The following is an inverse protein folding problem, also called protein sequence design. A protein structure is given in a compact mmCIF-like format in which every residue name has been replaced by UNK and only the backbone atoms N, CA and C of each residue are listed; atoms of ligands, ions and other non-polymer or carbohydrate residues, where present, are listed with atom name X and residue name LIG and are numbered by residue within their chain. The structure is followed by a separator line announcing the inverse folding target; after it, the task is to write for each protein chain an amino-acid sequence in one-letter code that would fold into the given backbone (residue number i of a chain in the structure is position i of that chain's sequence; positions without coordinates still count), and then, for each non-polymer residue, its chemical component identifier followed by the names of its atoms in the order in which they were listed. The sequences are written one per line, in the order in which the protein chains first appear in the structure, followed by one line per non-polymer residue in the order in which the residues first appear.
data_IF_882040750972
#
_entry.id   IF_882040750972
#
_cell.length_a   1.000
_cell.length_b   1.000
_cell.length_c   1.000
_cell.angle_alpha   90.00
_cell.angle_beta   90.00
_cell.angle_gamma   90.00
#
_symmetry.space_group_name_H-M   'P 1'
#
loop_
_entity.id
_entity.type
_entity.pdbx_description
1 polymer ?
#
# COMPACT_ATOMS: atom_id res chain seq x y z
N UNK A 1 6.59 29.71 2.92
CA UNK A 1 7.37 28.44 2.17
C UNK A 1 6.38 27.54 1.67
N UNK A 2 6.36 27.01 0.95
CA UNK A 2 5.12 25.87 0.23
C UNK A 2 5.84 25.08 1.03
N UNK A 3 4.57 24.19 2.20
CA UNK A 3 4.95 23.05 3.33
C UNK A 3 4.88 21.56 2.53
N UNK A 4 4.46 21.42 0.90
CA UNK A 4 4.72 20.50 0.59
C UNK A 4 6.54 20.16 0.20
N UNK A 5 7.13 21.17 -0.06
CA UNK A 5 8.59 21.26 -0.52
C UNK A 5 8.98 20.61 0.98
N UNK A 6 8.60 21.84 1.95
CA UNK A 6 9.27 21.53 3.42
C UNK A 6 8.75 19.76 3.89
N UNK A 7 7.86 19.09 3.65
CA UNK A 7 7.39 17.95 4.15
C UNK A 7 8.49 16.98 3.53
N UNK A 8 8.61 17.24 1.89
CA UNK A 8 9.25 16.09 0.87
C UNK A 8 10.68 16.26 1.63
N UNK A 9 11.01 17.88 1.51
CA UNK A 9 13.00 17.75 2.24
C UNK A 9 12.96 16.59 3.40
N UNK A 10 12.18 17.43 4.41
CA UNK A 10 11.68 16.53 5.60
C UNK A 10 12.35 15.00 5.53
N UNK A 11 11.22 14.35 5.12
CA UNK A 11 11.19 13.27 4.44
C UNK A 11 12.41 12.02 4.14
N UNK A 12 13.12 13.69 2.80
CA UNK A 12 14.41 12.86 2.10
C UNK A 12 15.15 12.87 2.81
N UNK A 13 15.69 13.99 3.70
CA UNK A 13 16.74 13.71 4.97
C UNK A 13 16.54 12.69 5.94
N UNK A 14 15.28 12.42 6.42
CA UNK A 14 15.40 11.46 6.91
C UNK A 14 15.48 10.37 6.70
N UNK A 15 15.49 9.71 5.45
CA UNK A 15 15.28 8.76 5.10
C UNK A 15 16.76 8.88 4.47
N UNK A 16 17.50 9.61 4.60
CA UNK A 16 19.03 9.41 3.96
C UNK A 16 19.68 9.38 5.59
N UNK A 17 19.48 9.91 6.92
CA UNK A 17 19.89 9.88 7.90
C UNK A 17 19.82 8.54 9.11
N UNK A 18 18.35 8.31 8.19
CA UNK A 18 17.75 6.50 9.36
C UNK A 18 18.56 5.11 8.32
N UNK A 19 19.10 4.24 8.99
CA UNK A 19 19.32 3.57 8.76
C UNK A 19 19.88 2.35 10.07
N UNK A 20 20.08 1.25 9.89
CA UNK A 20 20.18 0.06 10.59
C UNK A 20 20.80 0.47 11.93
N UNK A 21 21.96 1.56 11.45
CA UNK A 21 23.32 1.88 12.80
C UNK A 21 22.64 2.89 13.53
N UNK A 22 22.22 3.95 13.33
CA UNK A 22 21.34 5.32 13.11
C UNK A 22 19.93 4.93 14.18
N UNK A 23 18.73 3.70 14.24
CA UNK A 23 18.26 3.10 14.88
C UNK A 23 18.57 2.71 15.97
N UNK A 24 19.95 1.85 16.12
CA UNK A 24 20.20 1.41 17.51
C UNK A 24 20.62 2.35 18.25
N UNK A 25 21.63 3.45 17.54
CA UNK A 25 22.34 4.57 18.46
C UNK A 25 21.01 5.41 19.09
N UNK A 26 19.96 5.57 18.53
CA UNK A 26 18.78 6.53 19.13
C UNK A 26 18.21 5.57 20.54
N UNK A 27 18.20 6.72 21.76
CA UNK A 27 17.61 6.03 22.66
C UNK A 27 16.25 6.29 22.76
N UNK A 28 15.11 5.69 23.39
CA UNK A 28 13.55 5.43 23.14
C UNK A 28 13.38 6.53 23.26
N UNK A 29 13.70 8.28 23.77
CA UNK A 29 12.76 9.27 23.52
C UNK A 29 13.23 10.00 22.64
N UNK A 30 14.75 9.75 21.49
CA UNK A 30 14.84 10.35 20.53
C UNK A 30 13.74 9.50 19.38
N UNK A 31 14.40 8.41 19.48
CA UNK A 31 13.09 7.72 18.47
C UNK A 31 11.60 8.04 18.44
N UNK A 32 10.97 8.26 19.67
CA UNK A 32 9.86 8.71 19.93
C UNK A 32 9.38 10.31 19.24
N UNK A 33 10.55 11.09 19.86
CA UNK A 33 10.43 12.81 18.73
C UNK A 33 10.62 12.42 17.24
N UNK A 34 11.75 11.43 16.93
CA UNK A 34 11.39 10.99 15.43
C UNK A 34 10.55 10.93 15.09
N UNK A 35 9.76 9.69 15.21
CA UNK A 35 7.81 9.06 14.70
C UNK A 35 7.15 10.38 14.94
N UNK A 36 6.92 11.01 15.99
CA UNK A 36 5.79 12.05 16.38
C UNK A 36 6.41 13.43 15.34
N UNK A 37 7.73 13.49 14.94
CA UNK A 37 7.77 14.48 13.88
C UNK A 37 7.80 14.46 12.60
N UNK A 38 7.28 13.02 12.29
CA UNK A 38 7.28 12.07 11.01
C UNK A 38 5.60 12.83 10.82
N UNK A 39 5.06 12.04 11.92
CA UNK A 39 3.03 12.60 12.11
C UNK A 39 2.90 14.25 11.94
N UNK A 40 3.68 14.69 12.73
CA UNK A 40 3.50 16.34 12.65
C UNK A 40 3.82 16.97 11.56
N UNK A 41 4.49 16.78 10.52
CA UNK A 41 5.33 17.15 9.68
C UNK A 41 3.92 16.21 8.02
N UNK A 42 3.12 15.18 8.45
CA UNK A 42 2.49 14.79 7.54
C UNK A 42 1.21 15.34 7.85
N UNK A 43 0.64 15.80 9.18
CA UNK A 43 -0.49 16.10 9.14
C UNK A 43 -0.96 17.81 9.11
N UNK A 44 0.70 18.46 8.81
CA UNK A 44 0.61 19.81 8.53
C UNK A 44 0.55 19.76 7.29
N UNK A 45 1.55 18.56 6.39
CA UNK A 45 1.08 18.74 4.85
C UNK A 45 -0.48 18.56 4.76
N UNK A 46 -1.24 17.56 5.38
CA UNK A 46 -2.51 17.31 5.64
C UNK A 46 -3.51 18.39 5.24
N UNK A 47 -3.75 19.10 6.39
CA UNK A 47 -4.15 20.33 6.90
C UNK A 47 -3.51 21.40 5.76
N UNK A 48 -2.11 21.90 5.33
CA UNK A 48 -2.18 22.65 4.47
C UNK A 48 -1.94 22.22 2.67
N UNK A 49 -2.32 21.93 2.49
CA UNK A 49 -1.71 20.96 0.74
C UNK A 49 -3.02 21.71 -0.02
N UNK A 50 -2.15 22.23 -0.94
CA UNK A 50 -2.61 22.64 -2.44
C UNK A 50 -2.97 22.25 -3.78
N UNK A 51 -1.96 20.75 -3.57
CA UNK A 51 -2.17 19.99 -4.72
C UNK A 51 -2.21 18.39 -4.11
N UNK A 52 -3.30 17.66 -5.05
CA UNK A 52 -3.21 16.32 -4.90
C UNK A 52 -1.94 15.71 -5.45
N UNK A 53 -0.95 16.19 -6.80
CA UNK A 53 -0.23 15.83 -7.27
C UNK A 53 1.21 15.26 -6.44
N UNK A 54 1.28 15.85 -5.29
CA UNK A 54 2.81 15.88 -4.57
C UNK A 54 2.07 14.70 -3.30
N UNK A 55 0.78 14.02 -3.25
CA UNK A 55 0.25 13.25 -2.18
C UNK A 55 0.99 12.33 -2.08
N UNK A 56 1.28 11.43 -3.64
CA UNK A 56 1.63 9.98 -3.59
C UNK A 56 2.89 9.78 -3.40
N UNK A 57 3.73 11.06 -3.84
CA UNK A 57 5.22 11.03 -3.18
C UNK A 57 5.68 10.99 -1.80
N UNK A 58 4.46 11.77 -1.44
CA UNK A 58 4.82 12.37 0.10
C UNK A 58 4.47 10.93 1.02
N UNK A 59 3.06 10.56 0.46
CA UNK A 59 2.87 8.63 0.94
C UNK A 59 3.78 7.31 0.85
N UNK A 60 4.69 7.41 -0.61
CA UNK A 60 5.42 6.79 -0.72
C UNK A 60 6.80 7.00 -0.14
N UNK A 61 7.14 8.20 -0.01
CA UNK A 61 8.19 8.50 0.86
C UNK A 61 8.15 8.25 2.28
N UNK A 62 6.82 8.54 3.03
CA UNK A 62 6.84 8.06 4.46
C UNK A 62 6.65 6.36 4.41
N UNK A 63 5.82 5.87 3.42
CA UNK A 63 5.57 4.36 3.42
C UNK A 63 7.11 3.94 3.68
N UNK A 64 8.05 4.28 2.67
CA UNK A 64 9.21 3.61 2.58
C UNK A 64 10.44 3.68 4.45
N UNK A 65 9.99 5.04 4.47
CA UNK A 65 10.92 5.31 5.99
C UNK A 65 9.86 4.37 7.10
N UNK A 66 8.73 4.15 7.19
CA UNK A 66 8.43 3.13 8.06
C UNK A 66 8.49 1.85 8.35
N UNK A 67 8.32 1.49 6.71
CA UNK A 67 9.01 0.23 6.32
C UNK A 67 10.11 -0.38 6.65
N UNK A 68 11.27 0.76 6.75
CA UNK A 68 12.75 0.46 7.37
C UNK A 68 12.33 0.39 8.81
N UNK A 69 11.99 1.12 9.27
CA UNK A 69 11.49 1.24 10.84
C UNK A 69 10.87 -0.16 11.52
N UNK A 70 10.04 -0.86 10.43
CA UNK A 70 9.37 -2.01 11.01
C UNK A 70 10.55 -3.28 10.89
N UNK A 71 11.15 -3.31 9.54
CA UNK A 71 11.91 -4.57 9.18
C UNK A 71 13.26 -4.40 10.06
N UNK A 72 13.33 -3.20 10.47
CA UNK A 72 15.02 -3.20 11.86
C UNK A 72 14.03 -3.65 12.64
N UNK A 73 13.30 -3.29 13.63
CA UNK A 73 12.41 -4.14 14.76
C UNK A 73 11.99 -5.58 14.42
N UNK A 74 11.67 -6.05 13.37
CA UNK A 74 11.15 -7.50 13.37
C UNK A 74 12.40 -8.15 13.05
N UNK A 75 13.64 -7.85 12.28
CA UNK A 75 14.82 -8.33 12.37
C UNK A 75 15.50 -8.87 13.10
N UNK A 76 15.89 -7.55 14.10
CA UNK A 76 16.89 -7.65 14.94
C UNK A 76 15.89 -8.52 16.61
N UNK A 77 14.77 -8.59 16.12
CA UNK A 77 13.71 -8.87 17.42
C UNK A 77 13.51 -7.61 18.54
N UNK A 78 13.63 -6.41 18.36
CA UNK A 78 13.85 -5.67 19.21
C UNK A 78 12.21 -5.19 19.68
N UNK A 79 12.19 -5.28 21.17
CA UNK A 79 10.81 -4.36 21.76
C UNK A 79 10.65 -3.23 21.47
N UNK A 80 9.76 -2.84 21.48
CA UNK A 80 9.28 -1.41 20.88
C UNK A 80 8.29 -0.76 21.92
N UNK A 81 8.50 0.66 22.54
CA UNK A 81 7.73 0.77 23.75
C UNK A 81 6.17 1.42 22.78
N UNK A 82 5.09 1.03 23.59
CA UNK A 82 3.79 1.15 23.34
C UNK A 82 3.53 2.32 22.26
N UNK A 83 3.82 3.68 22.87
CA UNK A 83 4.14 4.76 22.83
C UNK A 83 4.07 5.29 20.97
N UNK A 84 5.71 4.27 21.01
CA UNK A 84 5.82 4.54 19.57
C UNK A 84 5.32 3.35 18.92
N UNK A 85 4.73 2.47 18.90
CA UNK A 85 3.53 1.16 18.24
C UNK A 85 2.54 2.27 17.98
N UNK A 86 1.99 3.47 18.55
CA UNK A 86 0.44 4.43 18.83
C UNK A 86 1.03 5.41 17.56
N UNK A 87 2.54 5.76 17.98
CA UNK A 87 2.48 7.33 16.96
C UNK A 87 3.04 6.28 15.55
N UNK A 88 3.17 5.06 15.53
CA UNK A 88 3.52 4.64 13.96
C UNK A 88 2.03 3.96 13.20
N UNK A 89 1.25 3.74 14.24
CA UNK A 89 -0.16 3.41 13.74
C UNK A 89 -1.30 4.78 13.32
N UNK A 90 -1.08 5.82 14.09
CA UNK A 90 -1.43 7.27 13.97
C UNK A 90 -0.92 7.86 12.33
N UNK A 91 0.39 7.45 12.19
CA UNK A 91 0.96 7.49 10.55
C UNK A 91 0.41 7.17 9.82
N UNK A 92 -0.06 5.67 9.50
CA UNK A 92 -0.17 5.10 8.61
C UNK A 92 -1.37 5.47 8.73
N UNK A 93 -2.73 5.79 9.19
CA UNK A 93 -3.78 5.90 9.11
C UNK A 93 -4.29 7.49 8.75
N UNK A 94 -2.89 8.00 8.85
CA UNK A 94 -3.09 9.41 8.07
C UNK A 94 -2.53 9.37 6.88
N UNK A 95 -2.05 8.52 6.48
CA UNK A 95 -1.65 8.18 5.02
C UNK A 95 -2.21 7.40 4.16
N UNK A 96 -3.16 6.62 4.92
CA UNK A 96 -4.37 5.99 4.40
C UNK A 96 -5.31 7.27 4.05
N UNK A 97 -5.90 7.68 5.21
CA UNK A 97 -6.62 9.13 5.47
C UNK A 97 -6.46 10.53 4.12
N UNK A 98 -5.04 9.94 3.99
CA UNK A 98 -4.62 11.12 2.51
C UNK A 98 -5.24 10.28 0.84
N UNK A 99 -4.60 8.77 1.48
CA UNK A 99 -5.02 8.13 -0.03
C UNK A 99 -6.85 7.97 -0.54
N UNK A 100 -7.01 7.80 0.81
CA UNK A 100 -8.91 8.44 0.60
C UNK A 100 -9.24 9.56 0.32
N UNK A 101 -8.67 10.87 0.39
CA UNK A 101 -9.15 12.48 0.22
C UNK A 101 -9.07 12.67 -0.75
N UNK A 102 -7.51 12.12 -0.98
CA UNK A 102 -6.93 12.89 -3.38
C UNK A 102 -6.73 11.53 -3.84
N UNK A 103 -6.91 10.43 -3.88
CA UNK A 103 -7.22 9.43 -4.54
C UNK A 103 -8.42 8.70 -4.68
N UNK A 104 -9.44 8.55 -3.82
CA UNK A 104 -10.24 8.06 -3.39
C UNK A 104 -10.27 6.65 -3.16
N UNK A 105 -8.71 6.12 -2.87
CA UNK A 105 -8.27 4.85 -2.64
C UNK A 105 -8.45 4.65 -1.17
N UNK A 106 -9.81 3.97 -0.87
CA UNK A 106 -9.78 3.12 0.65
C UNK A 106 -10.29 1.78 0.36
N UNK A 107 -10.62 1.11 1.46
CA UNK A 107 -10.48 -0.28 1.68
C UNK A 107 -11.96 -0.72 0.59
N UNK A 108 -13.45 -0.12 0.54
CA UNK A 108 -14.50 -0.85 -0.22
C UNK A 108 -13.45 -0.33 -1.94
N UNK A 109 -13.01 0.84 -2.51
CA UNK A 109 -12.58 0.92 -3.67
C UNK A 109 -11.50 -0.06 -3.76
N UNK A 110 -10.69 -0.33 -3.35
CA UNK A 110 -9.62 -1.54 -2.94
C UNK A 110 -10.00 -2.76 -3.53
N UNK A 111 -10.94 -3.15 -2.45
CA UNK A 111 -11.69 -4.22 -2.84
C UNK A 111 -12.15 -4.51 -4.00
N UNK A 112 -12.95 -3.77 -4.50
CA UNK A 112 -13.71 -3.60 -5.86
C UNK A 112 -13.16 -3.98 -7.05
N UNK A 113 -11.78 -2.68 -6.84
CA UNK A 113 -10.67 -3.01 -8.16
C UNK A 113 -10.05 -4.52 -7.98
N UNK A 114 -9.47 -4.82 -6.83
CA UNK A 114 -8.63 -5.83 -6.66
C UNK A 114 -9.80 -7.42 -7.39
N UNK A 115 -10.92 -7.45 -7.10
CA UNK A 115 -12.43 -8.21 -7.58
C UNK A 115 -12.37 -8.17 -8.69
N UNK A 116 -12.55 -6.90 -9.96
CA UNK A 116 -12.55 -6.78 -10.68
C UNK A 116 -11.00 -7.44 -11.58
N UNK A 117 -9.63 -7.11 -11.24
CA UNK A 117 -8.42 -7.31 -11.37
C UNK A 117 -8.48 -8.72 -11.59
N UNK A 118 -9.24 -9.58 -10.07
CA UNK A 118 -9.32 -11.47 -10.76
C UNK A 118 -10.18 -11.61 -11.11
N UNK A 119 -11.32 -11.31 -11.65
CA UNK A 119 -12.16 -11.43 -12.39
C UNK A 119 -11.47 -11.43 -13.92
N UNK A 120 -10.83 -10.06 -14.26
CA UNK A 120 -10.57 -9.94 -15.57
C UNK A 120 -9.07 -11.08 -15.60
N UNK A 121 -8.10 -11.27 -14.79
CA UNK A 121 -7.27 -12.43 -14.67
C UNK A 121 -7.81 -13.83 -15.30
N UNK A 122 -8.99 -13.84 -14.35
CA UNK A 122 -9.20 -15.25 -14.37
C UNK A 122 -9.81 -15.68 -16.07
N UNK A 123 -10.64 -14.46 -16.15
CA UNK A 123 -11.18 -14.59 -17.99
C UNK A 123 -10.09 -14.68 -19.10
N UNK A 124 -8.80 -14.17 -18.64
CA UNK A 124 -7.98 -14.38 -19.02
C UNK A 124 -6.86 -15.90 -19.16
N UNK A 125 -6.56 -16.52 -18.24
CA UNK A 125 -6.16 -17.36 -17.71
C UNK A 125 -7.41 -18.72 -18.36
N UNK A 126 -8.45 -18.39 -18.63
CA UNK A 126 -9.55 -19.29 -19.50
C UNK A 126 -9.22 -19.24 -20.45
N UNK A 127 -8.93 -18.27 -21.07
CA UNK A 127 -8.25 -18.43 -22.86
C UNK A 127 -9.28 -17.40 -23.56
N UNK A 128 -10.22 -16.36 -22.37
CA UNK A 128 -11.25 -15.55 -23.03
C UNK A 128 -10.15 -14.05 -22.77
N UNK A 129 -10.28 -13.33 -24.24
CA UNK A 129 -9.74 -12.26 -23.99
C UNK A 129 -10.60 -10.99 -24.92
N UNK A 130 -10.79 -10.09 -23.76
CA UNK A 130 -11.94 -9.30 -23.91
C UNK A 130 -11.21 -8.25 -24.64
N UNK A 131 -12.60 -7.58 -25.74
CA UNK A 131 -11.95 -6.84 -26.58
C UNK A 131 -11.10 -5.45 -26.34
N UNK A 132 -11.69 -4.98 -24.96
CA UNK A 132 -11.15 -3.69 -24.76
C UNK A 132 -10.00 -4.09 -23.85
N UNK A 133 -9.34 -4.85 -24.03
CA UNK A 133 -7.91 -5.25 -23.04
C UNK A 133 -7.06 -5.25 -23.91
N UNK A 134 -7.47 -5.83 -25.67
CA UNK A 134 -6.18 -6.43 -26.53
C UNK A 134 -5.36 -5.51 -27.22
N UNK A 135 -5.43 -4.24 -26.26
CA UNK A 135 -4.56 -3.02 -26.43
C UNK A 135 -3.80 -2.47 -25.90
N UNK A 136 -3.26 -2.96 -24.82
CA UNK A 136 -1.97 -3.05 -24.14
C UNK A 136 -0.97 -4.06 -23.82
N UNK A 137 -0.01 -3.92 -24.68
CA UNK A 137 0.96 -4.94 -24.32
C UNK A 137 1.62 -4.78 -22.85
N UNK A 138 1.55 -6.06 -21.73
CA UNK A 138 2.21 -5.70 -20.57
C UNK A 138 3.86 -5.93 -20.90
N UNK A 139 3.85 -4.75 -21.31
CA UNK A 139 5.69 -4.55 -21.21
C UNK A 139 6.30 -4.54 -19.66
N UNK A 140 5.84 -5.73 -18.94
CA UNK A 140 6.60 -5.50 -18.00
C UNK A 140 8.33 -6.71 -18.29
N UNK A 141 9.29 -6.16 -18.43
CA UNK A 141 10.94 -6.58 -19.03
C UNK A 141 11.51 -7.46 -18.12
N UNK A 142 10.84 -7.97 -16.72
CA UNK A 142 11.21 -8.97 -15.86
C UNK A 142 9.83 -10.32 -15.86
N UNK A 143 9.49 -10.47 -16.79
CA UNK A 143 8.51 -11.79 -16.53
C UNK A 143 9.23 -12.77 -15.94
N UNK A 144 8.42 -13.03 -15.29
CA UNK A 144 8.94 -14.30 -14.63
C UNK A 144 7.37 -15.07 -14.24
N UNK A 145 7.44 -16.73 -15.70
CA UNK A 145 6.54 -17.16 -15.93
C UNK A 145 5.97 -18.10 -14.76
N UNK A 146 6.42 -18.01 -13.26
CA UNK A 146 6.05 -18.77 -12.40
C UNK A 146 5.35 -18.23 -11.23
N UNK A 147 5.79 -16.74 -11.35
CA UNK A 147 4.60 -15.50 -10.80
C UNK A 147 3.44 -15.42 -11.45
N UNK A 148 3.48 -15.26 -12.85
CA UNK A 148 1.96 -15.17 -13.60
C UNK A 148 1.06 -16.69 -13.37
N UNK A 149 1.57 -17.84 -13.57
CA UNK A 149 0.67 -19.09 -13.22
C UNK A 149 0.31 -19.01 -11.92
N UNK A 150 1.10 -18.54 -10.76
CA UNK A 150 0.23 -18.57 -9.60
C UNK A 150 -0.40 -17.69 -9.30
N UNK A 151 -0.35 -16.19 -9.99
CA UNK A 151 -1.24 -15.24 -9.59
C UNK A 151 -3.00 -15.72 -10.38
N UNK A 152 -2.14 -16.73 -11.47
CA UNK A 152 -3.66 -17.26 -12.63
C UNK A 152 -4.43 -18.31 -11.60
N UNK A 153 -3.34 -19.01 -11.33
CA UNK A 153 -4.31 -19.96 -10.16
C UNK A 153 -5.25 -19.27 -9.05
N UNK A 154 -4.30 -18.43 -8.16
CA UNK A 154 -5.43 -17.30 -7.29
C UNK A 154 -6.61 -17.13 -7.94
N UNK A 155 -6.87 -15.90 -8.97
CA UNK A 155 -7.49 -15.62 -9.85
C UNK A 155 -8.76 -16.55 -10.05
N UNK A 156 -8.13 -17.66 -11.15
CA UNK A 156 -9.17 -18.87 -11.10
C UNK A 156 -9.87 -19.42 -10.10
N UNK A 157 -8.96 -19.55 -9.06
CA UNK A 157 -9.64 -20.15 -7.40
C UNK A 157 -10.91 -19.43 -6.88
N UNK A 158 -10.48 -17.86 -7.18
CA UNK A 158 -11.01 -17.05 -6.89
C UNK A 158 -12.68 -17.14 -7.36
N UNK A 159 -12.65 -17.05 -8.66
CA UNK A 159 -13.70 -17.18 -9.85
C UNK A 159 -14.87 -18.20 -9.15
N UNK A 160 -13.97 -19.18 -9.50
CA UNK A 160 -14.54 -20.85 -8.55
C UNK A 160 -15.56 -20.16 -7.34
N UNK A 161 -14.93 -19.94 -6.06
CA UNK A 161 -15.32 -19.20 -5.54
C UNK A 161 -16.49 -18.25 -5.24
N UNK A 162 -16.27 -17.59 -6.21
CA UNK A 162 -17.60 -16.31 -6.63
C UNK A 162 -18.35 -16.64 -8.03
N UNK A 163 -18.71 -17.79 -8.40
CA UNK A 163 -18.78 -18.23 -9.53
C UNK A 163 -20.45 -17.18 -10.05
N UNK A 164 -21.30 -17.17 -9.50
CA UNK A 164 -22.01 -16.26 -9.66
C UNK A 164 -22.17 -14.73 -9.98
N UNK A 165 -20.79 -13.89 -9.48
CA UNK A 165 -20.49 -12.76 -9.84
C UNK A 165 -19.75 -12.66 -11.28
N UNK A 166 -18.78 -14.45 -11.05
CA UNK A 166 -17.78 -13.65 -12.16
C UNK A 166 -18.97 -14.20 -13.45
N UNK A 167 -19.99 -14.86 -13.68
CA UNK A 167 -20.69 -15.35 -14.66
C UNK A 167 -21.52 -14.11 -14.82
N UNK A 168 -22.08 -13.28 -13.91
CA UNK A 168 -22.40 -12.06 -14.44
C UNK A 168 -21.71 -10.97 -14.70
N UNK A 169 -20.28 -11.03 -14.32
CA UNK A 169 -19.34 -10.58 -14.93
C UNK A 169 -19.00 -10.48 -16.65
N UNK A 170 -18.66 -11.62 -16.98
CA UNK A 170 -18.90 -12.32 -18.13
C UNK A 170 -20.00 -11.69 -19.21
N UNK A 171 -20.98 -11.98 -18.74
CA UNK A 171 -22.21 -11.85 -19.22
C UNK A 171 -22.59 -10.14 -19.90
N UNK A 172 -21.95 -8.78 -18.75
CA UNK A 172 -21.63 -7.48 -18.46
C UNK A 172 -20.35 -7.49 -20.11
N UNK A 173 -19.57 -7.65 -19.54
CA UNK A 173 -18.65 -7.63 -20.68
C UNK A 173 -19.13 -8.18 -22.26
N UNK A 174 -19.68 -9.09 -22.26
CA UNK A 174 -20.00 -9.81 -24.04
C UNK A 174 -21.06 -9.08 -24.39
N UNK A 175 -22.08 -8.23 -23.60
CA UNK A 175 -22.94 -7.83 -23.65
C UNK A 175 -22.99 -6.69 -24.74
N UNK A 176 -21.46 -6.11 -24.20
CA UNK A 176 -21.14 -5.16 -24.76
C UNK A 176 -21.59 -3.56 -23.98
N UNK A 177 -22.37 -3.19 -23.50
CA UNK A 177 -22.84 -2.44 -22.71
C UNK A 177 -22.24 -1.87 -21.62
N UNK A 178 -20.64 -2.31 -20.65
CA UNK A 178 -19.83 -1.56 -20.38
C UNK A 178 -18.67 -2.05 -20.45
N UNK A 179 -17.94 -1.21 -20.52
CA UNK A 179 -16.29 -1.43 -20.35
C UNK A 179 -15.55 -1.07 -18.70
N UNK A 180 -15.34 -2.05 -18.33
CA UNK A 180 -14.93 -2.21 -16.82
C UNK A 180 -13.29 -2.43 -16.73
N UNK A 181 -12.69 -0.62 -16.30
CA UNK A 181 -11.51 -0.75 -16.38
C UNK A 181 -10.94 -1.64 -15.42
N UNK A 182 -9.64 -2.16 -15.62
CA UNK A 182 -8.29 -2.49 -14.60
C UNK A 182 -7.71 -1.68 -14.26
N UNK A 183 -8.01 -1.23 -12.52
CA UNK A 183 -7.16 0.00 -12.03
C UNK A 183 -5.66 -0.31 -11.98
N UNK A 184 -5.43 -1.95 -11.96
CA UNK A 184 -4.06 -2.43 -11.69
C UNK A 184 -3.56 -2.48 -12.07
N UNK A 185 -3.96 -1.97 -14.06
CA UNK A 185 -3.27 -1.84 -15.36
C UNK A 185 -2.87 -0.76 -15.71
N UNK A 186 -3.43 0.64 -15.30
CA UNK A 186 -3.77 1.77 -15.46
C UNK A 186 -3.04 2.52 -14.29
N UNK A 187 -2.45 3.61 -15.12
CA UNK A 187 -1.63 4.58 -14.55
C UNK A 187 -2.53 6.11 -14.25
N UNK A 188 -2.43 6.86 -13.73
CA UNK A 188 -1.54 6.63 -12.12
C UNK A 188 -2.07 5.53 -11.12
N UNK A 189 -3.59 5.40 -11.30
CA UNK A 189 -4.60 4.31 -10.50
C UNK A 189 -3.38 2.94 -10.04
N UNK A 190 -3.21 2.33 -11.09
CA UNK A 190 -2.39 0.94 -10.02
C UNK A 190 -0.93 1.31 -9.02
N UNK A 191 -0.68 2.45 -9.39
CA UNK A 191 0.37 3.14 -8.49
C UNK A 191 -0.26 3.46 -7.16
N UNK A 192 -1.75 3.97 -7.06
CA UNK A 192 -2.16 4.45 -5.46
C UNK A 192 -2.61 3.15 -4.81
N UNK A 193 -3.18 2.55 -5.72
CA UNK A 193 -3.68 0.85 -5.30
C UNK A 193 -2.72 0.13 -4.87
N UNK A 194 -1.31 0.49 -5.41
CA UNK A 194 -0.39 -0.54 -4.98
C UNK A 194 0.08 0.26 -3.79
N UNK A 195 0.37 1.17 -3.76
CA UNK A 195 0.74 2.00 -2.49
C UNK A 195 -0.59 2.04 -1.32
N UNK A 196 -1.39 1.87 -1.25
CA UNK A 196 -2.72 1.28 -0.53
C UNK A 196 -2.29 0.00 0.14
N UNK A 197 -2.15 -1.02 -0.58
CA UNK A 197 -1.86 -2.47 -0.57
C UNK A 197 -0.88 -2.41 0.36
N UNK A 198 -0.01 -1.82 0.42
CA UNK A 198 1.70 -1.71 1.04
C UNK A 198 1.50 -1.20 2.19
N UNK A 199 0.68 -0.13 2.56
CA UNK A 199 0.45 0.62 3.63
C UNK A 199 -0.65 -0.29 4.71
N UNK A 200 -1.50 -1.16 3.73
CA UNK A 200 -2.05 -2.09 4.62
C UNK A 200 -1.43 -3.31 5.14
N UNK A 201 -0.73 -3.70 4.25
CA UNK A 201 0.69 -4.89 4.61
C UNK A 201 1.57 -4.45 5.46
N UNK A 202 1.92 -3.35 5.73
CA UNK A 202 2.74 -2.31 6.84
C UNK A 202 1.67 -2.31 8.52
N UNK A 203 0.64 -2.16 8.28
CA UNK A 203 -0.26 -2.39 9.23
C UNK A 203 -0.35 -3.45 9.94
N UNK A 204 -0.63 -4.44 9.31
CA UNK A 204 -0.56 -6.08 9.71
C UNK A 204 0.47 -6.22 10.23
N UNK A 205 1.71 -6.17 9.56
CA UNK A 205 3.46 -6.62 10.41
C UNK A 205 3.21 -5.65 11.57
N UNK A 206 2.81 -4.31 11.92
CA UNK A 206 2.95 -4.15 13.09
C UNK A 206 2.00 -4.59 13.77
N UNK A 207 1.29 -4.63 13.49
CA UNK A 207 -0.24 -5.44 14.79
C UNK A 207 0.55 -7.11 15.63
N UNK A 208 1.36 -7.53 13.88
CA UNK A 208 2.24 -8.98 14.40
C UNK A 208 3.16 -8.56 15.42
N UNK A 209 4.03 -7.79 15.20
CA UNK A 209 5.09 -7.01 16.25
C UNK A 209 4.27 -6.80 18.08
N UNK A 210 3.21 -6.04 17.60
CA UNK A 210 2.68 -5.85 19.23
C UNK A 210 2.25 -7.28 20.08
N UNK A 211 1.98 -8.05 18.96
CA UNK A 211 1.32 -9.32 19.53
C UNK A 211 2.86 -10.33 20.40
N UNK A 212 3.85 -10.25 19.22
CA UNK A 212 4.95 -11.17 20.02
C UNK A 212 5.51 -10.18 21.06
N UNK A 213 5.77 -9.02 21.55
CA UNK A 213 6.25 -8.34 22.70
C UNK A 213 5.42 -8.58 23.75
N UNK A 214 3.62 -8.32 23.87
CA UNK A 214 2.91 -8.83 24.25
C UNK A 214 3.16 -10.10 25.63
N UNK A 215 3.42 -11.21 24.51
CA UNK A 215 3.52 -12.36 24.99
C UNK A 215 5.19 -12.58 25.56
N UNK A 216 6.22 -11.85 25.21
CA UNK A 216 7.39 -11.93 26.10
C UNK A 216 7.47 -11.36 27.36
N UNK A 217 6.40 -10.74 27.87
CA UNK A 217 5.98 -9.83 29.19
C UNK A 217 5.31 -10.59 30.16
N UNK A 218 4.89 -12.31 29.91
CA UNK A 218 4.15 -12.94 30.76
C UNK A 218 5.05 -14.19 30.73
N UNK A 219 6.35 -13.99 30.86
CA UNK A 219 7.00 -15.22 31.48
C UNK A 219 8.30 -14.58 32.14
#
# INVERSE_FOLDING_TARGET
MDKTKQTLNFLNEASNKIDNVSIIAMNPCDFLRFLARIYGIINDYKKEKNSSQDSLVIIKKSYQLLELILEYHTNNNLPVEKEAIDIFQNILDLLLSILSTDFNVNRSTYYEAKKINLFIRALRASGINPAAYLNKPFTNSFYNKELEKDFNEEALIYARQNIENYSKFIYHLADGSAFTPDLFALEPSASQFETYSNLVSLEASCKLLIHKNSTIIQY
#
